data_IF_341141905114
#
_entry.id   IF_341141905114
#
_cell.length_a   1.000
_cell.length_b   1.000
_cell.length_c   1.000
_cell.angle_alpha   90.00
_cell.angle_beta   90.00
_cell.angle_gamma   90.00
#
_symmetry.space_group_name_H-M   'P 1'
#
loop_
_entity.id
_entity.type
_entity.pdbx_description
1 polymer ?
#
# COMPACT_ATOMS: atom_id res chain seq x y z
N UNK A 1 -19.70 -34.60 -16.75
CA UNK A 1 -19.62 -33.62 -15.65
C UNK A 1 -21.16 -33.27 -14.91
N UNK A 2 -20.77 -33.47 -13.74
CA UNK A 2 -22.44 -33.08 -12.99
C UNK A 2 -22.19 -31.32 -13.12
N UNK A 3 -23.48 -30.79 -13.95
CA UNK A 3 -23.62 -29.55 -14.23
C UNK A 3 -24.10 -29.11 -12.21
N UNK A 4 -23.50 -27.70 -12.01
CA UNK A 4 -22.86 -27.43 -10.54
C UNK A 4 -23.92 -25.98 -11.21
N UNK A 5 -25.63 -25.97 -10.74
CA UNK A 5 -26.20 -25.21 -10.98
C UNK A 5 -25.99 -23.91 -9.57
N UNK A 6 -25.75 -22.80 -10.20
CA UNK A 6 -25.10 -21.42 -9.28
C UNK A 6 -26.71 -20.78 -8.76
N UNK A 7 -26.88 -21.03 -6.99
CA UNK A 7 -28.27 -20.35 -6.89
C UNK A 7 -28.18 -19.30 -6.87
N UNK A 8 -29.44 -18.30 -7.58
CA UNK A 8 -29.81 -17.17 -7.60
C UNK A 8 -29.01 -16.53 -5.96
N UNK A 9 -28.44 -15.23 -6.86
CA UNK A 9 -27.81 -14.51 -5.85
C UNK A 9 -26.31 -14.88 -4.69
N UNK A 10 -26.00 -15.91 -5.57
CA UNK A 10 -24.85 -16.67 -5.22
C UNK A 10 -23.59 -15.64 -4.99
N UNK A 11 -23.84 -14.62 -6.39
CA UNK A 11 -22.45 -13.78 -6.98
C UNK A 11 -23.83 -12.08 -7.20
N UNK A 12 -23.00 -11.29 -7.27
CA UNK A 12 -23.68 -10.26 -7.69
C UNK A 12 -23.74 -9.95 -9.36
N UNK A 13 -24.82 -9.54 -9.70
CA UNK A 13 -25.48 -9.73 -11.12
C UNK A 13 -24.25 -8.95 -12.23
N UNK A 14 -23.56 -8.28 -11.65
CA UNK A 14 -22.41 -7.52 -12.41
C UNK A 14 -21.44 -7.98 -12.66
N UNK A 15 -21.07 -9.31 -11.47
CA UNK A 15 -19.74 -10.19 -12.29
C UNK A 15 -19.81 -11.08 -12.97
N UNK A 16 -21.43 -11.80 -13.02
CA UNK A 16 -21.33 -13.11 -13.74
C UNK A 16 -20.59 -13.17 -15.12
N UNK A 17 -20.65 -11.93 -15.95
CA UNK A 17 -19.97 -12.11 -17.23
C UNK A 17 -18.72 -12.75 -17.30
N UNK A 18 -17.82 -12.63 -16.10
CA UNK A 18 -16.71 -12.51 -15.36
C UNK A 18 -16.21 -14.26 -15.09
N UNK A 19 -17.30 -14.54 -14.66
CA UNK A 19 -16.98 -15.97 -13.72
C UNK A 19 -15.98 -16.98 -14.70
N UNK A 20 -16.45 -16.86 -16.20
CA UNK A 20 -15.17 -18.11 -17.21
C UNK A 20 -14.81 -16.94 -18.41
N UNK A 21 -14.45 -16.13 -17.80
CA UNK A 21 -13.75 -15.07 -18.52
C UNK A 21 -12.44 -15.70 -19.02
N UNK A 22 -11.76 -15.41 -20.10
CA UNK A 22 -10.54 -16.23 -20.87
C UNK A 22 -9.28 -15.35 -20.44
N UNK A 23 -9.93 -14.17 -20.20
CA UNK A 23 -8.42 -13.08 -20.62
C UNK A 23 -7.54 -13.44 -19.33
N UNK A 24 -6.20 -12.99 -20.08
CA UNK A 24 -4.81 -12.82 -19.50
C UNK A 24 -4.99 -12.41 -18.17
N UNK A 25 -5.36 -11.21 -18.32
CA UNK A 25 -5.11 -9.82 -17.21
C UNK A 25 -6.19 -9.54 -17.02
N UNK A 26 -6.96 -9.89 -15.79
CA UNK A 26 -8.02 -9.65 -15.39
C UNK A 26 -8.01 -8.63 -13.93
N UNK A 27 -8.64 -7.11 -14.36
CA UNK A 27 -8.98 -6.34 -13.22
C UNK A 27 -9.92 -5.54 -12.50
N UNK A 28 -10.01 -5.89 -11.25
CA UNK A 28 -11.43 -6.24 -10.74
C UNK A 28 -10.95 -4.71 -9.75
N UNK A 29 -11.56 -3.32 -10.07
CA UNK A 29 -11.16 -2.48 -9.09
C UNK A 29 -12.34 -1.64 -8.63
N UNK A 30 -12.08 -0.68 -7.58
CA UNK A 30 -13.24 0.18 -6.94
C UNK A 30 -13.32 0.37 -5.99
N UNK A 31 -14.87 0.80 -5.32
CA UNK A 31 -15.11 1.29 -3.91
C UNK A 31 -14.86 0.38 -2.93
N UNK A 32 -15.20 0.34 -1.91
CA UNK A 32 -15.30 -0.44 -0.64
C UNK A 32 -16.36 -1.29 -0.76
N UNK A 33 -16.70 -2.77 0.06
CA UNK A 33 -17.46 -3.52 0.10
C UNK A 33 -18.71 -3.37 -1.45
N UNK A 34 -17.96 -3.42 -2.49
CA UNK A 34 -18.51 -3.80 -3.52
C UNK A 34 -18.51 -5.05 -3.96
N UNK A 35 -18.09 -5.99 -2.90
CA UNK A 35 -18.14 -7.74 -3.44
C UNK A 35 -17.23 -7.97 -4.06
N UNK A 36 -16.13 -7.27 -4.38
CA UNK A 36 -15.05 -7.98 -5.30
C UNK A 36 -14.45 -8.87 -4.72
N UNK A 37 -13.74 -9.38 -3.39
CA UNK A 37 -13.10 -10.34 -2.60
C UNK A 37 -14.07 -11.29 -2.59
N UNK A 38 -15.26 -10.92 -2.24
CA UNK A 38 -16.51 -12.50 -2.68
C UNK A 38 -17.02 -13.35 -3.53
N UNK A 39 -16.57 -12.25 -4.66
CA UNK A 39 -16.62 -12.57 -5.44
C UNK A 39 -15.55 -13.71 -6.24
N UNK A 40 -14.27 -13.12 -6.31
CA UNK A 40 -12.82 -13.73 -6.38
C UNK A 40 -12.86 -15.26 -5.74
N UNK A 41 -13.49 -14.85 -4.13
CA UNK A 41 -13.47 -16.51 -3.44
C UNK A 41 -14.14 -17.35 -4.10
N UNK A 42 -15.77 -16.90 -4.31
CA UNK A 42 -16.46 -17.76 -5.13
C UNK A 42 -16.24 -18.16 -6.24
N UNK A 43 -15.44 -17.73 -7.03
CA UNK A 43 -15.05 -18.15 -8.62
C UNK A 43 -13.51 -19.17 -8.39
N UNK A 44 -13.07 -18.49 -7.08
CA UNK A 44 -11.59 -19.48 -7.07
C UNK A 44 -12.26 -20.44 -6.66
N UNK A 45 -13.50 -21.22 -5.96
CA UNK A 45 -13.74 -22.52 -5.04
C UNK A 45 -14.28 -22.83 -6.44
N UNK A 46 -15.13 -22.21 -7.55
CA UNK A 46 -15.87 -22.97 -8.60
C UNK A 46 -14.35 -23.45 -10.10
N UNK A 47 -13.75 -22.48 -9.95
CA UNK A 47 -12.89 -22.96 -11.08
C UNK A 47 -12.07 -23.92 -10.17
N UNK A 48 -11.49 -23.90 -9.00
CA UNK A 48 -11.04 -25.29 -8.02
C UNK A 48 -11.56 -26.87 -8.43
N UNK A 49 -12.96 -26.64 -8.42
CA UNK A 49 -13.59 -28.00 -8.84
C UNK A 49 -12.96 -28.42 -10.21
N UNK A 50 -13.22 -27.22 -11.25
CA UNK A 50 -13.13 -27.15 -12.75
C UNK A 50 -11.48 -28.03 -12.92
N UNK A 51 -10.76 -27.89 -12.04
CA UNK A 51 -9.25 -28.59 -11.81
C UNK A 51 -8.31 -27.10 -12.63
N UNK A 52 -8.73 -25.99 -11.83
CA UNK A 52 -7.92 -25.05 -11.74
C UNK A 52 -7.37 -24.82 -10.38
N UNK A 53 -5.52 -24.89 -10.44
CA UNK A 53 -5.10 -24.10 -9.14
C UNK A 53 -4.57 -22.69 -8.94
N UNK A 54 -4.97 -22.25 -8.04
CA UNK A 54 -4.76 -20.88 -7.99
C UNK A 54 -4.21 -20.61 -6.82
N UNK A 55 -2.77 -19.55 -7.02
CA UNK A 55 -1.82 -18.75 -6.36
C UNK A 55 -2.33 -17.51 -5.88
N UNK A 56 -2.95 -17.36 -4.62
CA UNK A 56 -3.35 -15.92 -3.86
C UNK A 56 -2.62 -15.71 -3.37
N UNK A 57 -2.02 -14.48 -3.68
CA UNK A 57 -0.96 -13.44 -2.99
C UNK A 57 -1.67 -12.22 -2.35
N UNK A 58 -0.83 -11.84 -1.23
CA UNK A 58 -1.40 -10.81 -1.11
C UNK A 58 0.33 -9.98 -0.46
N UNK A 59 0.26 -9.06 -0.56
CA UNK A 59 1.97 -8.29 0.41
C UNK A 59 2.31 -9.17 1.66
N UNK A 60 1.11 -9.13 2.66
CA UNK A 60 1.91 -9.47 4.26
C UNK A 60 1.19 -10.88 4.17
N UNK A 61 1.56 -12.08 4.37
CA UNK A 61 1.30 -13.38 4.51
C UNK A 61 0.12 -13.35 5.65
N UNK A 62 0.28 -12.96 6.76
CA UNK A 62 -0.34 -13.12 8.24
C UNK A 62 -1.25 -12.53 7.65
N UNK A 63 -1.98 -11.25 6.82
CA UNK A 63 -3.29 -11.05 6.18
C UNK A 63 -4.22 -11.86 5.56
N UNK A 64 -3.48 -12.63 4.71
CA UNK A 64 -3.94 -13.90 3.85
C UNK A 64 -4.81 -14.50 4.69
N UNK A 65 -4.55 -15.08 5.74
CA UNK A 65 -5.51 -15.91 6.98
C UNK A 65 -7.15 -14.98 7.07
N UNK A 66 -6.68 -14.02 7.66
CA UNK A 66 -7.98 -13.05 8.07
C UNK A 66 -8.89 -12.19 6.66
N UNK A 67 -8.28 -12.55 5.73
CA UNK A 67 -8.94 -12.01 4.11
C UNK A 67 -9.55 -13.05 3.82
N UNK A 68 -8.35 -13.64 2.17
CA UNK A 68 -8.50 -13.94 1.31
C UNK A 68 -9.16 -15.81 1.82
N UNK A 69 -8.37 -16.43 2.70
CA UNK A 69 -8.60 -17.78 3.54
C UNK A 69 -9.73 -17.73 3.88
N UNK A 70 -10.55 -16.74 5.01
CA UNK A 70 -11.73 -16.80 5.31
C UNK A 70 -12.87 -16.88 4.33
N UNK A 71 -12.74 -15.62 3.48
CA UNK A 71 -13.55 -15.38 1.88
C UNK A 71 -13.58 -16.85 1.20
N UNK A 72 -12.82 -17.44 1.08
CA UNK A 72 -12.86 -19.04 0.28
C UNK A 72 -13.67 -19.53 1.05
N UNK A 73 -13.09 -19.87 2.68
CA UNK A 73 -14.11 -20.66 3.34
C UNK A 73 -15.32 -20.47 3.28
N UNK A 74 -15.81 -19.28 3.63
CA UNK A 74 -17.53 -18.56 3.47
C UNK A 74 -18.11 -18.55 2.29
N UNK A 75 -17.55 -18.99 1.12
CA UNK A 75 -17.62 -19.35 -0.44
C UNK A 75 -18.19 -20.41 -0.42
N UNK A 76 -16.94 -21.52 -0.12
CA UNK A 76 -17.25 -22.62 -0.18
C UNK A 76 -18.26 -23.28 0.59
N UNK A 77 -18.90 -22.60 2.18
CA UNK A 77 -19.74 -22.75 2.70
C UNK A 77 -21.23 -22.28 1.78
N UNK A 78 -21.07 -21.18 1.70
CA UNK A 78 -22.53 -20.88 0.76
C UNK A 78 -22.68 -21.51 -0.20
N UNK A 79 -22.35 -21.77 -0.82
CA UNK A 79 -22.18 -22.57 -2.42
C UNK A 79 -22.71 -24.46 -1.85
N UNK A 80 -22.48 -24.72 -0.37
CA UNK A 80 -22.51 -25.68 0.13
C UNK A 80 -21.49 -27.20 -0.46
N UNK A 81 -20.47 -26.15 -0.60
CA UNK A 81 -19.15 -27.34 -1.39
C UNK A 81 -18.06 -27.31 -0.37
N UNK A 82 -18.30 -26.92 0.69
CA UNK A 82 -17.13 -27.58 1.92
C UNK A 82 -16.82 -28.94 2.14
N UNK A 83 -17.63 -30.14 1.91
CA UNK A 83 -17.02 -31.16 1.47
C UNK A 83 -16.61 -31.28 0.22
N UNK A 84 -16.32 -30.82 -0.52
CA UNK A 84 -15.61 -30.89 -1.75
C UNK A 84 -14.32 -30.36 -1.76
N UNK A 85 -13.91 -30.06 -0.27
CA UNK A 85 -12.47 -29.70 -0.25
C UNK A 85 -11.75 -30.50 0.91
N UNK A 86 -10.32 -30.54 0.84
CA UNK A 86 -9.70 -30.80 2.25
C UNK A 86 -9.03 -28.91 2.40
N UNK A 87 -9.09 -28.65 3.86
CA UNK A 87 -8.47 -27.70 4.09
C UNK A 87 -7.38 -27.54 5.04
N UNK A 88 -5.81 -27.26 4.61
CA UNK A 88 -4.95 -27.16 5.20
C UNK A 88 -4.68 -26.05 5.82
N UNK A 89 -4.99 -25.98 7.22
CA UNK A 89 -4.84 -24.51 7.91
C UNK A 89 -3.03 -23.87 8.02
N UNK A 90 -2.12 -24.82 8.18
CA UNK A 90 -0.55 -24.95 8.57
C UNK A 90 -0.39 -24.76 7.48
N UNK A 91 -0.56 -25.27 6.22
CA UNK A 91 0.41 -25.60 5.06
C UNK A 91 -0.44 -23.99 4.25
N UNK A 92 -1.40 -23.70 4.33
CA UNK A 92 -2.46 -22.72 3.98
C UNK A 92 -3.09 -23.01 2.47
N UNK A 93 -3.31 -24.45 2.54
CA UNK A 93 -3.77 -24.55 1.28
C UNK A 93 -5.19 -24.95 1.23
N UNK A 94 -5.85 -25.48 0.30
CA UNK A 94 -7.34 -25.40 0.17
C UNK A 94 -7.43 -26.77 -1.26
N UNK A 95 -7.41 -28.21 -0.98
CA UNK A 95 -7.51 -29.23 -2.24
C UNK A 95 -8.69 -29.37 -2.79
N UNK A 96 -8.49 -29.89 -3.44
CA UNK A 96 -10.19 -30.02 -4.33
C UNK A 96 -10.17 -31.80 -4.43
N UNK A 97 -11.16 -32.26 -3.46
CA UNK A 97 -11.40 -33.93 -3.56
C UNK A 97 -11.19 -34.29 -4.84
N UNK A 98 -11.76 -34.00 -5.71
CA UNK A 98 -12.42 -34.63 -6.92
C UNK A 98 -10.88 -34.90 -8.06
N UNK A 99 -10.16 -33.71 -8.36
CA UNK A 99 -9.23 -33.54 -9.36
C UNK A 99 -7.69 -33.51 -8.50
N UNK A 100 -7.74 -33.05 -7.18
CA UNK A 100 -6.65 -32.32 -6.62
C UNK A 100 -6.10 -31.49 -7.00
N UNK A 101 -6.67 -30.53 -7.32
CA UNK A 101 -6.39 -29.15 -8.12
C UNK A 101 -6.44 -28.07 -6.15
N UNK A 102 -5.39 -27.10 -6.56
CA UNK A 102 -5.44 -26.66 -5.08
C UNK A 102 -5.34 -24.88 -5.20
N UNK A 103 -5.71 -24.67 -4.13
CA UNK A 103 -5.87 -22.66 -4.15
C UNK A 103 -4.26 -23.30 -3.07
N UNK A 104 -3.45 -22.17 -3.32
CA UNK A 104 -1.98 -22.13 -2.65
C UNK A 104 -2.15 -20.55 -1.92
N UNK A 105 -1.37 -20.48 -0.86
CA UNK A 105 -1.88 -18.37 0.02
C UNK A 105 -0.22 -18.13 -0.07
N UNK A 106 0.43 -17.55 -0.15
CA UNK A 106 1.97 -16.65 0.16
C UNK A 106 1.55 -15.26 -0.07
N UNK A 107 2.19 -14.96 1.09
CA UNK A 107 2.75 -13.27 1.05
C UNK A 107 3.77 -12.85 0.22
N UNK A 108 4.16 -11.97 -0.32
CA UNK A 108 5.60 -11.31 -1.22
C UNK A 108 6.12 -10.35 0.15
N UNK A 109 6.13 -10.99 1.28
CA UNK A 109 7.38 -10.75 2.48
C UNK A 109 8.62 -11.50 2.35
N UNK A 110 8.08 -12.82 1.75
CA UNK A 110 9.17 -13.67 1.39
C UNK A 110 9.23 -13.87 -0.40
N UNK A 111 9.90 -13.35 -0.81
CA UNK A 111 9.58 -13.35 -2.51
C UNK A 111 10.42 -14.49 -3.03
N UNK A 112 11.36 -14.91 -2.19
CA UNK A 112 12.22 -16.24 -2.62
C UNK A 112 11.49 -17.67 -2.30
N UNK A 113 10.79 -17.68 -0.99
CA UNK A 113 9.46 -18.66 -0.49
C UNK A 113 8.21 -19.07 -2.01
N UNK A 114 8.34 -17.76 -2.91
CA UNK A 114 6.97 -17.51 -4.01
C UNK A 114 7.85 -18.38 -5.52
N UNK A 115 9.07 -18.39 -5.25
CA UNK A 115 10.01 -19.27 -6.62
C UNK A 115 9.72 -20.72 -6.56
N UNK A 116 9.19 -20.96 -5.44
CA UNK A 116 9.11 -22.59 -5.01
C UNK A 116 7.55 -22.95 -5.01
N UNK A 117 6.23 -22.24 -4.60
CA UNK A 117 5.24 -22.62 -4.48
C UNK A 117 4.70 -23.34 -5.90
N UNK A 118 4.47 -24.38 -5.79
CA UNK A 118 3.91 -24.83 -6.78
C UNK A 118 2.51 -26.00 -6.27
N UNK A 119 1.86 -26.42 -7.31
CA UNK A 119 0.86 -27.11 -6.43
C UNK A 119 1.34 -28.49 -6.94
N UNK A 120 0.86 -29.57 -5.70
CA UNK A 120 0.94 -31.03 -5.49
C UNK A 120 0.87 -31.35 -7.31
N UNK A 121 0.37 -31.49 -7.33
CA UNK A 121 0.26 -32.11 -9.50
C UNK A 121 -0.47 -30.56 -9.87
N UNK A 122 -0.03 -31.20 -11.48
CA UNK A 122 -0.51 -30.17 -11.80
C UNK A 122 0.70 -28.60 -12.14
N UNK A 123 -0.18 -27.58 -13.24
CA UNK A 123 0.70 -26.42 -13.25
C UNK A 123 -0.47 -25.59 -12.63
N UNK A 124 0.51 -24.21 -12.34
CA UNK A 124 -0.54 -23.15 -11.91
C UNK A 124 -1.14 -22.38 -12.85
N UNK A 125 -2.27 -22.48 -12.99
CA UNK A 125 -3.53 -21.81 -13.84
C UNK A 125 -3.65 -20.31 -13.45
N UNK A 126 -4.04 -19.66 -12.51
CA UNK A 126 -4.49 -18.77 -12.24
C UNK A 126 -3.39 -18.06 -10.86
N UNK A 127 -3.69 -17.19 -11.25
CA UNK A 127 -2.74 -16.11 -9.61
C UNK A 127 -3.95 -15.25 -9.55
N UNK A 128 -3.96 -15.09 -8.26
CA UNK A 128 -5.44 -13.97 -7.43
C UNK A 128 -4.39 -12.99 -6.67
N UNK A 129 -4.05 -11.68 -7.15
CA UNK A 129 -3.66 -10.31 -5.93
C UNK A 129 -4.82 -9.68 -5.77
N UNK A 130 -4.88 -9.92 -4.42
CA UNK A 130 -5.83 -9.26 -3.87
C UNK A 130 -4.58 -8.01 -2.96
N UNK A 131 -5.29 -6.63 -2.91
CA UNK A 131 -5.32 -5.52 -2.29
C UNK A 131 -3.67 -5.15 -3.15
N UNK A 132 -3.61 -5.18 -5.04
CA UNK A 132 -3.11 -5.22 -5.96
C UNK A 132 -1.97 -3.66 -5.73
N UNK A 133 -2.61 -2.79 -4.94
CA UNK A 133 -2.14 -1.86 -5.28
C UNK A 133 -0.85 -1.14 -4.13
N UNK A 134 -0.45 -2.99 -3.19
CA UNK A 134 0.02 -2.91 -2.42
C UNK A 134 2.03 -3.74 -2.78
N UNK A 135 1.28 -4.24 -3.78
CA UNK A 135 2.83 -4.93 -4.75
C UNK A 135 3.69 -4.11 -5.96
N UNK A 136 4.84 -4.28 -5.94
CA UNK A 136 5.34 -3.70 -6.95
C UNK A 136 5.60 -3.98 -8.45
N UNK A 137 5.80 -3.15 -9.14
CA UNK A 137 5.59 -3.31 -10.65
C UNK A 137 6.72 -4.77 -10.72
N UNK A 138 8.10 -4.98 -10.30
CA UNK A 138 8.54 -5.86 -10.01
C UNK A 138 8.27 -7.41 -9.55
N UNK A 139 7.37 -7.08 -8.39
CA UNK A 139 6.69 -8.38 -7.77
C UNK A 139 6.08 -8.80 -9.01
N UNK A 140 4.95 -7.81 -9.37
CA UNK A 140 3.68 -8.22 -10.88
C UNK A 140 4.88 -8.83 -11.38
N UNK A 141 5.60 -8.52 -12.39
CA UNK A 141 6.46 -9.05 -13.24
C UNK A 141 6.78 -10.49 -12.51
N UNK A 142 7.38 -10.65 -11.93
CA UNK A 142 7.70 -12.03 -11.24
C UNK A 142 6.78 -12.83 -11.44
N UNK A 143 5.50 -12.40 -10.73
CA UNK A 143 4.18 -13.55 -10.59
C UNK A 143 3.67 -13.69 -11.66
N UNK A 144 4.24 -12.95 -13.13
CA UNK A 144 3.20 -13.24 -14.19
C UNK A 144 4.18 -14.33 -15.26
N UNK A 145 5.54 -14.14 -14.55
CA UNK A 145 6.28 -15.45 -15.20
C UNK A 145 6.43 -16.42 -14.74
N UNK A 146 5.25 -16.46 -13.62
CA UNK A 146 5.38 -17.86 -12.93
C UNK A 146 3.92 -18.81 -13.78
N UNK A 147 3.28 -18.17 -14.26
CA UNK A 147 2.16 -18.56 -15.08
C UNK A 147 2.71 -18.79 -16.30
N UNK A 148 3.46 -20.41 -16.28
CA UNK A 148 3.93 -20.69 -16.89
C UNK A 148 3.57 -22.42 -17.07
N UNK A 149 4.05 -23.61 -18.29
CA UNK A 149 4.02 -24.62 -18.29
C UNK A 149 2.62 -25.18 -19.28
N UNK A 150 2.74 -26.56 -18.97
CA UNK A 150 1.53 -26.50 -19.75
C UNK A 150 -0.38 -27.01 -18.92
N UNK A 151 -1.16 -26.83 -19.59
CA UNK A 151 -2.04 -26.92 -18.62
C UNK A 151 -3.49 -26.81 -20.30
N UNK A 152 -4.35 -27.23 -20.00
CA UNK A 152 -5.84 -27.49 -20.34
C UNK A 152 -6.48 -26.03 -20.48
N UNK A 153 -6.31 -25.58 -19.32
CA UNK A 153 -6.69 -24.03 -18.94
C UNK A 153 -5.77 -23.29 -19.34
N UNK A 154 -6.34 -21.71 -19.91
CA UNK A 154 -5.83 -20.82 -20.17
C UNK A 154 -5.26 -20.28 -18.85
N UNK A 155 -3.79 -19.68 -19.07
CA UNK A 155 -3.31 -18.90 -17.60
C UNK A 155 -3.85 -17.27 -17.24
N UNK A 156 -4.52 -17.42 -16.24
CA UNK A 156 -5.16 -15.88 -15.61
C UNK A 156 -3.96 -14.90 -14.41
N UNK A 157 -4.22 -14.03 -14.43
CA UNK A 157 -3.72 -13.10 -13.52
C UNK A 157 -5.04 -12.14 -13.20
N UNK A 158 -4.89 -12.03 -12.08
CA UNK A 158 -6.45 -11.45 -11.51
C UNK A 158 -5.87 -10.41 -10.10
N UNK A 159 -6.35 -8.94 -10.54
CA UNK A 159 -6.09 -8.32 -9.70
C UNK A 159 -7.34 -7.41 -9.28
N UNK A 160 -7.08 -7.12 -7.62
CA UNK A 160 -8.07 -6.73 -6.52
C UNK A 160 -7.83 -5.76 -6.41
N UNK A 161 -8.46 -4.51 -6.24
CA UNK A 161 -7.79 -3.44 -5.28
C UNK A 161 -8.64 -2.24 -5.18
N UNK A 162 -8.73 -1.10 -4.58
CA UNK A 162 -9.20 -0.10 -4.28
C UNK A 162 -8.16 0.78 -4.86
N UNK A 163 -8.91 1.95 -6.14
CA UNK A 163 -7.61 2.40 -6.78
C UNK A 163 -6.96 3.34 -5.63
N UNK A 164 -5.47 4.10 -6.22
CA UNK A 164 -5.13 4.91 -5.29
C UNK A 164 -4.70 6.35 -6.34
N UNK A 165 -3.79 6.24 -7.05
CA UNK A 165 -3.50 6.79 -8.34
C UNK A 165 -3.08 6.82 -9.21
N UNK A 166 -3.83 7.83 -10.67
CA UNK A 166 -3.20 7.58 -11.70
C UNK A 166 -1.54 7.46 -11.98
N UNK A 167 -0.97 7.52 -10.88
CA UNK A 167 0.63 7.76 -11.09
C UNK A 167 1.01 6.40 -10.71
N UNK A 168 0.07 5.26 -10.23
CA UNK A 168 0.66 3.79 -9.91
C UNK A 168 0.72 3.14 -11.14
N UNK A 169 1.41 1.82 -10.69
CA UNK A 169 1.75 1.33 -11.68
C UNK A 169 0.81 0.28 -12.54
N UNK A 170 0.10 -0.06 -12.02
CA UNK A 170 -0.88 -0.56 -12.46
C UNK A 170 -1.94 -0.11 -13.40
N UNK A 171 -2.03 1.43 -13.12
CA UNK A 171 -3.10 2.61 -14.45
C UNK A 171 -2.17 2.76 -15.37
N UNK A 172 -0.83 3.06 -15.46
CA UNK A 172 -0.10 2.67 -16.71
C UNK A 172 0.40 1.71 -17.46
N UNK A 173 0.16 0.37 -16.94
CA UNK A 173 0.35 -0.55 -17.51
C UNK A 173 -1.17 -1.22 -17.97
N UNK A 174 -2.51 -1.04 -17.28
CA UNK A 174 -3.44 -1.40 -18.16
C UNK A 174 -4.67 -0.31 -18.33
N UNK A 175 -3.99 1.23 -18.05
CA UNK A 175 -5.67 1.99 -18.41
C UNK A 175 -5.48 2.77 -19.33
N UNK A 176 -4.33 2.45 -20.59
CA UNK A 176 -4.16 3.22 -21.41
C UNK A 176 -5.58 2.87 -22.34
N UNK A 177 -6.28 2.28 -22.39
CA UNK A 177 -7.22 2.40 -23.21
C UNK A 177 -8.93 2.25 -22.70
N UNK A 178 -8.59 2.90 -21.13
CA UNK A 178 -9.78 3.35 -20.25
C UNK A 178 -10.64 4.48 -20.29
N UNK A 179 -11.56 4.30 -20.40
CA UNK A 179 -12.94 5.35 -20.50
C UNK A 179 -13.19 6.29 -18.96
N UNK A 180 -12.65 7.14 -18.64
CA UNK A 180 -12.96 7.39 -17.01
C UNK A 180 -14.55 7.76 -16.84
N UNK A 181 -15.05 7.93 -17.64
CA UNK A 181 -16.62 7.61 -17.49
C UNK A 181 -17.17 6.13 -17.51
N UNK A 182 -16.47 5.19 -17.87
CA UNK A 182 -16.61 3.83 -17.95
C UNK A 182 -16.70 3.13 -16.72
N UNK A 183 -17.51 2.07 -16.81
CA UNK A 183 -17.46 0.37 -15.96
C UNK A 183 -16.90 -0.24 -16.25
N UNK A 184 -16.66 -0.62 -16.98
CA UNK A 184 -15.61 -2.00 -18.22
C UNK A 184 -15.06 -1.79 -19.37
N UNK A 185 -13.77 -2.13 -19.38
CA UNK A 185 -13.37 -2.41 -20.65
C UNK A 185 -12.12 -3.73 -20.98
N UNK A 186 -12.75 -3.92 -21.83
CA UNK A 186 -12.32 -5.40 -23.04
C UNK A 186 -11.18 -4.68 -24.36
N UNK A 187 -10.01 -5.75 -24.21
CA UNK A 187 -9.21 -5.77 -25.32
C UNK A 187 -8.84 -7.74 -25.01
N UNK A 188 -8.18 -7.82 -26.33
CA UNK A 188 -7.92 -9.47 -26.25
C UNK A 188 -7.20 -10.16 -25.53
N UNK A 189 -6.08 -9.05 -24.46
CA UNK A 189 -5.70 -9.83 -23.08
C UNK A 189 -6.09 -9.40 -22.29
N UNK A 190 -6.76 -8.06 -22.17
CA UNK A 190 -6.75 -7.70 -20.44
C UNK A 190 -8.83 -7.68 -20.18
N UNK A 191 -9.02 -7.60 -19.32
CA UNK A 191 -10.41 -7.32 -18.68
C UNK A 191 -10.70 -6.32 -17.93
N UNK A 192 -11.05 -5.13 -17.49
CA UNK A 192 -11.22 -4.59 -16.22
C UNK A 192 -12.79 -4.15 -16.13
N UNK A 193 -13.16 -4.41 -14.79
CA UNK A 193 -14.58 -4.10 -14.01
C UNK A 193 -13.90 -3.07 -12.86
N UNK A 194 -15.13 -2.08 -13.04
CA UNK A 194 -15.17 -1.16 -12.05
C UNK A 194 -16.56 -1.34 -11.01
N UNK A 195 -16.49 -1.45 -10.09
CA UNK A 195 -17.56 -1.67 -9.17
C UNK A 195 -17.45 -0.77 -7.94
N UNK A 196 -19.08 -0.33 -7.40
CA UNK A 196 -19.23 0.26 -6.27
C UNK A 196 -20.36 -0.31 -5.11
N UNK A 197 -20.07 0.30 -4.09
CA UNK A 197 -21.00 -0.35 -2.96
C UNK A 197 -22.48 -0.48 -3.75
N UNK A 198 -22.97 0.41 -4.74
CA UNK A 198 -24.02 -0.03 -5.33
C UNK A 198 -24.35 -0.95 -5.90
N UNK A 199 -23.09 -2.05 -6.66
CA UNK A 199 -23.24 -3.18 -7.14
C UNK A 199 -23.73 -4.00 -6.17
N UNK A 200 -23.92 -3.78 -4.79
CA UNK A 200 -23.46 -5.32 -4.28
C UNK A 200 -25.07 -5.02 -3.22
N UNK A 201 -25.97 -5.71 -3.81
CA UNK A 201 -27.10 -6.54 -3.12
C UNK A 201 -27.41 -6.91 -1.99
N UNK A 202 -26.35 -7.23 -1.40
CA UNK A 202 -26.31 -7.94 0.06
C UNK A 202 -25.71 -7.20 1.26
N UNK A 203 -25.20 -5.85 0.89
CA UNK A 203 -24.89 -4.67 1.52
C UNK A 203 -26.37 -4.30 3.04
N UNK A 204 -25.96 -4.02 4.09
CA UNK A 204 -27.21 -3.63 4.83
C UNK A 204 -27.17 -1.96 4.58
N UNK A 205 -28.34 -1.54 4.93
CA UNK A 205 -28.74 -0.25 5.01
C UNK A 205 -27.67 1.07 5.61
N UNK A 206 -27.05 0.11 7.04
CA UNK A 206 -26.11 0.89 8.05
C UNK A 206 -24.39 1.04 6.67
N UNK A 207 -24.43 -0.33 6.80
CA UNK A 207 -23.01 -0.08 5.60
C UNK A 207 -23.46 0.47 4.49
N UNK A 208 -24.14 1.02 4.24
CA UNK A 208 -24.51 1.93 2.67
C UNK A 208 -24.44 3.37 3.14
N UNK A 209 -25.15 3.15 4.18
CA UNK A 209 -24.98 4.99 4.88
C UNK A 209 -23.77 5.51 5.31
N UNK A 210 -22.77 4.33 5.80
CA UNK A 210 -21.57 4.59 6.63
C UNK A 210 -20.69 5.28 5.11
N UNK A 211 -21.04 4.50 4.14
CA UNK A 211 -20.03 4.44 2.80
C UNK A 211 -20.22 6.53 1.84
N UNK A 212 -22.26 6.48 2.30
CA UNK A 212 -22.50 7.49 1.32
C UNK A 212 -22.25 8.86 2.40
N UNK A 213 -21.86 8.98 3.63
CA UNK A 213 -21.91 9.62 4.51
C UNK A 213 -20.10 10.09 4.80
N UNK A 214 -19.40 9.73 4.01
CA UNK A 214 -18.06 9.59 3.77
C UNK A 214 -18.11 11.13 3.71
N UNK A 215 -17.05 12.08 4.25
CA UNK A 215 -17.10 13.17 4.49
C UNK A 215 -15.81 13.89 3.36
N UNK A 216 -14.18 12.88 3.77
CA UNK A 216 -13.36 12.81 3.21
C UNK A 216 -13.53 12.85 1.66
N UNK A 217 -12.96 14.20 1.21
CA UNK A 217 -13.43 14.03 -0.42
C UNK A 217 -12.37 12.79 -1.47
N UNK A 218 -11.32 12.75 -0.73
CA UNK A 218 -10.31 11.27 -1.07
C UNK A 218 -10.88 9.87 -0.92
N UNK A 219 -11.14 9.78 0.01
CA UNK A 219 -11.92 8.56 0.55
C UNK A 219 -13.05 8.32 -0.10
N UNK A 220 -13.81 9.12 -0.19
CA UNK A 220 -15.40 9.25 -1.02
C UNK A 220 -15.21 8.68 -2.31
N UNK A 221 -14.20 9.60 -3.23
CA UNK A 221 -13.46 9.04 -3.99
C UNK A 221 -13.15 7.62 -4.05
N UNK A 222 -12.27 7.78 -3.73
CA UNK A 222 -11.59 6.43 -3.76
C UNK A 222 -12.44 5.32 -3.67
N UNK A 223 -13.15 5.14 -1.84
CA UNK A 223 -13.39 4.03 -1.38
C UNK A 223 -14.75 3.80 -1.92
N UNK A 224 -15.99 5.42 -1.99
CA UNK A 224 -17.08 5.44 -2.13
C UNK A 224 -17.54 5.40 -3.94
N UNK A 225 -16.71 6.32 -4.04
CA UNK A 225 -17.24 6.19 -5.75
C UNK A 225 -15.93 5.12 -6.70
N UNK A 226 -15.27 4.16 -6.39
CA UNK A 226 -14.24 3.69 -6.45
C UNK A 226 -13.22 4.47 -7.95
N UNK A 227 -13.58 5.72 -7.93
CA UNK A 227 -12.63 6.33 -8.86
C UNK A 227 -10.81 6.52 -8.55
N UNK A 228 -9.99 6.37 -9.59
CA UNK A 228 -8.57 6.66 -8.93
C UNK A 228 -8.39 8.23 -8.57
N UNK A 229 -8.07 8.29 -7.33
CA UNK A 229 -7.67 9.50 -6.60
C UNK A 229 -7.00 10.47 -7.48
N UNK A 230 -8.16 11.74 -7.26
CA UNK A 230 -6.45 12.46 -8.16
C UNK A 230 -5.87 13.30 -7.14
N UNK A 231 -4.33 13.84 -7.18
CA UNK A 231 -3.67 14.25 -6.68
C UNK A 231 -3.92 15.90 -6.83
N UNK A 232 -4.96 16.19 -5.82
CA UNK A 232 -5.35 17.63 -6.21
C UNK A 232 -4.54 18.38 -5.29
N UNK A 233 -4.66 18.92 -4.42
CA UNK A 233 -4.02 19.70 -3.05
C UNK A 233 -2.70 19.31 -2.24
N UNK A 234 -2.35 18.15 -3.07
CA UNK A 234 -0.62 17.50 -2.72
C UNK A 234 0.06 18.56 -2.01
N UNK A 235 0.78 18.09 -1.26
CA UNK A 235 1.92 19.55 -1.04
C UNK A 235 3.27 19.27 -1.69
N UNK A 236 3.40 17.53 -1.68
CA UNK A 236 4.72 17.44 -2.53
C UNK A 236 4.10 16.41 -3.39
N UNK A 237 5.37 17.23 -5.08
CA UNK A 237 4.98 16.39 -5.91
C UNK A 237 6.10 16.23 -6.82
N UNK A 238 7.77 16.66 -6.60
CA UNK A 238 8.59 16.24 -7.17
C UNK A 238 9.27 15.47 -6.06
N UNK A 239 8.79 14.43 -5.87
CA UNK A 239 9.78 13.02 -5.57
C UNK A 239 9.42 11.52 -6.51
N UNK A 240 10.48 10.47 -6.25
CA UNK A 240 10.44 9.53 -7.17
C UNK A 240 11.12 8.58 -5.82
N UNK A 241 10.98 7.24 -6.74
CA UNK A 241 11.54 5.74 -5.74
C UNK A 241 12.54 5.94 -7.07
N UNK A 242 13.69 5.16 -5.76
CA UNK A 242 14.73 4.45 -6.25
C UNK A 242 15.61 3.98 -5.24
N UNK A 243 16.18 2.43 -5.69
CA UNK A 243 16.70 1.70 -4.84
C UNK A 243 18.25 2.63 -4.40
N UNK A 244 17.91 2.80 -2.91
CA UNK A 244 19.07 3.36 -2.32
C UNK A 244 20.18 2.21 -2.13
N UNK A 245 20.07 1.23 -1.90
CA UNK A 245 20.76 0.13 -1.05
C UNK A 245 22.42 0.66 -1.19
N UNK A 246 22.66 0.71 -2.14
CA UNK A 246 24.46 0.86 -2.30
C UNK A 246 24.54 2.63 -2.35
N UNK A 247 23.74 3.35 -2.35
CA UNK A 247 24.09 4.95 -1.82
C UNK A 247 24.24 5.00 -0.43
N UNK A 248 23.09 4.28 0.15
CA UNK A 248 22.95 4.20 1.84
C UNK A 248 24.27 3.71 2.71
N UNK A 249 24.22 2.16 2.14
CA UNK A 249 25.79 1.86 2.62
C UNK A 249 27.49 2.61 2.16
N UNK A 250 27.98 3.89 1.54
CA UNK A 250 28.52 4.15 1.31
C UNK A 250 28.35 6.01 2.12
N UNK A 251 26.54 6.14 2.06
CA UNK A 251 26.42 7.16 2.97
C UNK A 251 27.40 7.83 4.48
N UNK A 252 28.45 8.29 4.44
CA UNK A 252 28.80 8.65 5.98
C UNK A 252 27.93 9.77 6.62
N UNK A 253 27.25 10.66 6.02
CA UNK A 253 27.35 11.78 6.41
C UNK A 253 25.75 12.24 6.23
N UNK A 254 25.11 10.78 7.13
CA UNK A 254 23.27 10.48 7.48
C UNK A 254 22.23 11.05 8.35
N UNK A 255 21.70 11.79 7.94
CA UNK A 255 20.78 12.51 9.07
C UNK A 255 19.92 11.91 9.52
N UNK A 256 19.20 12.34 10.63
CA UNK A 256 18.39 11.45 11.65
C UNK A 256 17.09 12.10 12.11
N UNK A 257 16.07 12.45 12.18
CA UNK A 257 15.00 12.81 12.61
C UNK A 257 14.15 12.01 13.42
N UNK A 258 13.23 12.53 14.35
CA UNK A 258 12.35 11.66 15.12
C UNK A 258 11.28 12.74 15.34
N UNK A 259 10.11 12.25 15.01
CA UNK A 259 8.53 12.34 15.50
C UNK A 259 7.98 11.69 16.83
N UNK A 260 7.60 11.77 17.83
CA UNK A 260 7.45 11.25 18.79
C UNK A 260 5.77 10.71 18.66
N UNK A 261 5.82 9.56 18.94
CA UNK A 261 4.24 9.28 18.98
C UNK A 261 3.89 7.73 19.77
N UNK A 262 2.86 7.23 20.59
CA UNK A 262 3.00 6.57 21.40
C UNK A 262 1.40 5.35 20.81
N UNK A 263 0.43 5.86 21.13
CA UNK A 263 -0.75 4.89 21.15
C UNK A 263 -1.75 5.22 19.76
N UNK A 264 -2.13 6.58 19.31
CA UNK A 264 -2.86 6.52 18.08
C UNK A 264 -1.97 6.90 17.36
N UNK A 265 -0.92 7.93 17.43
CA UNK A 265 0.39 8.22 16.71
C UNK A 265 1.29 7.19 16.97
N UNK A 266 2.31 7.30 15.76
CA UNK A 266 3.58 5.92 15.86
C UNK A 266 4.70 6.91 16.04
N UNK A 267 5.68 6.40 16.89
CA UNK A 267 6.87 6.60 16.35
C UNK A 267 7.96 6.82 15.60
N UNK A 268 7.84 8.12 14.60
CA UNK A 268 8.62 7.81 13.16
C UNK A 268 9.84 8.60 13.13
N UNK A 269 10.90 7.90 12.52
CA UNK A 269 12.36 8.21 12.48
C UNK A 269 12.42 7.91 10.89
N UNK A 270 13.73 8.87 10.55
CA UNK A 270 13.93 8.90 9.36
C UNK A 270 15.52 9.14 9.37
N UNK A 271 15.99 7.91 8.01
CA UNK A 271 17.18 8.28 8.19
C UNK A 271 17.39 8.73 6.21
N UNK A 272 18.76 10.05 6.55
CA UNK A 272 18.20 10.88 5.10
C UNK A 272 19.87 11.64 4.83
N UNK A 273 20.14 12.06 3.56
CA UNK A 273 21.04 12.85 3.29
C UNK A 273 20.42 13.55 2.68
N UNK A 274 21.51 14.81 2.08
CA UNK A 274 21.01 15.87 1.49
C UNK A 274 22.47 16.26 0.87
N UNK A 275 21.91 16.41 -0.76
CA UNK A 275 23.05 16.97 -1.72
C UNK A 275 22.22 18.33 -2.03
N UNK A 276 23.43 19.29 -1.62
CA UNK A 276 23.09 20.61 -1.86
C UNK A 276 23.46 21.01 -3.36
N UNK A 277 23.91 20.41 -4.13
CA UNK A 277 24.15 20.78 -5.30
C UNK A 277 23.44 20.55 -6.09
N UNK A 278 22.74 19.37 -6.25
CA UNK A 278 21.53 18.65 -7.09
C UNK A 278 20.02 19.31 -6.54
N UNK A 279 20.10 19.66 -5.56
CA UNK A 279 19.15 20.12 -4.57
C UNK A 279 18.30 18.73 -4.20
N UNK A 280 18.69 17.50 -3.88
CA UNK A 280 18.29 16.14 -3.36
C UNK A 280 18.06 16.07 -2.12
N UNK A 281 17.05 15.60 -1.40
CA UNK A 281 16.99 14.91 -0.72
C UNK A 281 16.81 13.07 -0.71
N UNK A 282 17.72 12.66 -0.29
CA UNK A 282 17.96 11.46 -0.18
C UNK A 282 17.11 10.27 0.85
N UNK A 283 15.85 9.73 0.96
CA UNK A 283 15.50 8.58 2.17
C UNK A 283 15.92 7.47 1.96
N UNK A 284 16.60 6.56 3.05
CA UNK A 284 17.42 5.48 2.58
C UNK A 284 16.43 4.22 4.04
N UNK A 285 15.80 5.13 4.53
CA UNK A 285 15.20 4.01 5.69
C UNK A 285 14.35 4.43 6.46
N UNK A 286 13.52 4.18 7.12
CA UNK A 286 12.18 4.53 8.25
C UNK A 286 11.85 3.43 9.60
N UNK A 287 12.02 4.12 10.63
CA UNK A 287 11.35 3.50 11.63
C UNK A 287 9.57 4.00 11.83
N UNK A 288 8.55 3.13 11.45
CA UNK A 288 7.53 3.49 12.05
C UNK A 288 6.49 2.56 12.80
N UNK A 289 6.61 2.84 13.90
CA UNK A 289 6.24 2.00 14.67
C UNK A 289 5.08 2.50 15.94
N UNK A 290 4.26 1.64 16.54
CA UNK A 290 3.12 2.40 17.94
C UNK A 290 3.11 1.18 18.96
N UNK A 291 3.28 2.09 20.27
CA UNK A 291 3.19 1.61 21.13
C UNK A 291 4.83 1.19 22.07
N UNK A 292 5.71 1.87 21.31
CA UNK A 292 7.01 1.69 21.67
C UNK A 292 7.54 2.62 22.92
N UNK A 293 7.85 2.29 23.73
CA UNK A 293 8.28 2.53 25.41
C UNK A 293 9.85 3.37 25.00
N UNK A 294 9.79 4.65 25.83
CA UNK A 294 11.23 5.22 25.49
C UNK A 294 12.28 4.17 25.44
N UNK A 295 12.82 3.33 25.99
CA UNK A 295 13.87 2.23 26.35
C UNK A 295 13.56 1.00 25.11
N UNK A 296 12.54 0.88 24.73
CA UNK A 296 12.22 -0.04 23.12
C UNK A 296 12.94 1.31 22.02
N UNK A 297 12.21 2.10 21.99
CA UNK A 297 12.66 3.03 21.34
C UNK A 297 13.91 3.30 20.75
N UNK A 298 15.21 3.21 22.49
CA UNK A 298 16.07 3.91 22.23
C UNK A 298 17.19 2.63 21.83
N UNK A 299 16.77 1.17 21.90
CA UNK A 299 16.88 -0.01 21.58
C UNK A 299 17.09 0.27 20.17
N UNK A 300 15.82 0.25 19.32
CA UNK A 300 15.78 0.78 17.78
C UNK A 300 16.90 2.31 17.26
N UNK A 301 16.51 2.90 17.74
CA UNK A 301 17.64 3.95 17.40
C UNK A 301 18.93 3.87 17.82
N UNK A 302 19.51 3.32 18.74
CA UNK A 302 20.83 2.98 18.67
C UNK A 302 21.45 1.41 17.32
N UNK A 303 20.24 0.83 17.33
CA UNK A 303 20.43 -0.08 16.26
C UNK A 303 20.54 0.56 14.85
N UNK A 304 19.70 1.80 14.44
CA UNK A 304 19.04 2.08 13.37
C UNK A 304 20.43 3.45 13.02
N UNK A 305 20.42 4.21 14.25
CA UNK A 305 21.84 5.50 14.21
C UNK A 305 22.86 5.41 14.80
N UNK A 306 22.80 4.44 15.39
CA UNK A 306 24.31 4.15 16.26
C UNK A 306 24.62 5.10 16.97
N UNK A 307 26.25 5.71 16.57
CA UNK A 307 26.08 7.17 17.56
C UNK A 307 25.46 8.76 16.64
N UNK A 308 25.29 8.46 15.87
CA UNK A 308 25.18 9.63 15.16
C UNK A 308 24.01 10.55 16.36
N UNK A 309 23.93 11.78 16.06
CA UNK A 309 22.94 12.60 16.58
C UNK A 309 22.02 12.32 15.58
N UNK A 310 20.47 11.69 16.46
CA UNK A 310 19.07 11.87 16.05
C UNK A 310 18.51 13.49 16.43
N UNK A 311 18.00 14.47 15.91
CA UNK A 311 17.22 15.25 16.06
C UNK A 311 15.93 15.34 16.22
N UNK A 312 15.48 15.31 17.43
CA UNK A 312 13.93 14.92 18.07
C UNK A 312 12.70 16.08 18.01
N UNK A 313 11.39 15.75 17.69
CA UNK A 313 10.59 16.97 18.35
C UNK A 313 10.98 17.53 19.58
N UNK A 314 10.77 18.63 19.59
CA UNK A 314 11.33 19.69 20.99
C UNK A 314 10.12 19.61 21.91
N UNK A 315 8.71 18.81 21.09
CA UNK A 315 7.35 19.02 22.28
C UNK A 315 7.66 17.89 23.32
N UNK A 316 8.76 17.11 23.06
CA UNK A 316 8.71 15.74 24.02
C UNK A 316 9.96 16.01 25.02
N UNK A 317 10.31 16.73 25.96
CA UNK A 317 11.89 17.24 26.46
C UNK A 317 11.86 16.02 27.25
N UNK A 318 10.99 15.47 27.82
CA UNK A 318 11.20 14.37 28.98
C UNK A 318 11.71 13.02 28.64
N UNK A 319 11.06 12.37 27.11
CA UNK A 319 11.30 11.62 25.85
C UNK A 319 13.14 11.72 25.45
N UNK A 320 13.16 12.96 25.20
CA UNK A 320 14.57 13.76 24.79
C UNK A 320 15.63 13.09 26.09
N UNK A 321 15.30 13.41 27.13
CA UNK A 321 16.18 13.27 28.37
C UNK A 321 16.19 11.78 28.51
N UNK A 322 15.24 10.60 28.73
CA UNK A 322 15.02 9.42 28.63
C UNK A 322 16.04 8.51 27.60
N UNK A 323 15.49 9.10 26.46
CA UNK A 323 16.36 8.55 24.73
C UNK A 323 18.00 8.84 25.20
N UNK A 324 18.26 9.96 25.91
CA UNK A 324 19.72 10.18 26.46
C UNK A 324 20.24 9.36 27.29
N UNK A 325 19.08 8.82 28.37
CA UNK A 325 20.24 7.96 29.60
C UNK A 325 19.87 6.69 28.94
N UNK A 326 19.39 6.11 27.50
CA UNK A 326 19.35 4.99 27.10
C UNK A 326 20.32 5.01 26.18
N UNK A 327 21.48 6.12 26.26
CA UNK A 327 22.64 5.87 25.30
C UNK A 327 22.43 6.65 24.07
N UNK A 328 21.49 7.31 23.23
CA UNK A 328 20.74 7.76 22.17
C UNK A 328 21.61 9.20 21.79
N UNK A 329 22.08 9.53 20.98
CA UNK A 329 23.01 11.02 20.87
C UNK A 329 21.74 11.99 20.41
N UNK A 330 20.65 12.41 21.14
CA UNK A 330 19.48 12.36 21.04
C UNK A 330 19.44 13.96 21.02
N UNK A 331 18.79 15.04 20.14
CA UNK A 331 19.04 16.66 20.55
C UNK A 331 17.38 17.03 20.28
N UNK A 332 16.95 18.29 20.82
CA UNK A 332 15.69 18.78 20.18
C UNK A 332 15.81 19.31 19.42
N UNK A 333 15.01 19.49 18.37
CA UNK A 333 14.39 20.46 17.40
C UNK A 333 14.33 21.63 17.82
N UNK A 334 14.28 22.97 17.04
CA UNK A 334 14.63 24.21 16.96
C UNK A 334 13.34 24.33 16.22
N UNK A 335 12.16 24.61 17.30
CA UNK A 335 10.93 25.36 16.61
C UNK A 335 10.93 26.97 16.88
N UNK A 336 10.44 27.41 15.53
CA UNK A 336 10.58 28.71 15.77
C UNK A 336 8.60 28.93 15.04
N UNK A 337 7.96 30.18 15.29
CA UNK A 337 7.49 30.41 14.62
C UNK A 337 7.81 30.93 13.32
N UNK A 338 6.24 29.47 12.79
CA UNK A 338 6.50 29.24 11.42
C UNK A 338 7.33 27.66 10.88
N UNK A 339 7.91 27.10 11.86
CA UNK A 339 8.77 26.32 11.03
C UNK A 339 8.02 25.11 10.52
N UNK A 340 6.55 24.50 10.49
CA UNK A 340 5.77 23.79 10.11
C UNK A 340 6.51 24.16 8.42
N UNK A 341 5.36 25.20 8.35
CA UNK A 341 5.01 25.76 6.98
C UNK A 341 6.67 26.47 6.06
N UNK A 342 7.46 26.71 7.23
CA UNK A 342 9.14 26.90 6.61
C UNK A 342 9.31 25.98 5.67
N UNK A 343 9.65 24.54 6.73
CA UNK A 343 10.00 23.31 6.45
C UNK A 343 9.39 22.46 5.51
N UNK A 344 7.97 23.06 5.40
CA UNK A 344 7.24 22.19 4.25
C UNK A 344 7.93 22.83 2.95
N UNK A 345 7.72 24.11 2.80
CA UNK A 345 8.25 24.89 1.92
C UNK A 345 9.31 24.68 1.32
N UNK A 346 10.24 24.21 2.18
CA UNK A 346 11.89 24.41 1.96
C UNK A 346 11.59 22.83 0.96
N UNK A 347 11.42 21.82 1.66
CA UNK A 347 10.93 20.44 1.17
C UNK A 347 10.50 20.20 0.06
N UNK A 348 9.52 21.21 -0.09
CA UNK A 348 8.72 21.64 -2.19
C UNK A 348 9.61 21.50 -2.43
N UNK A 349 10.25 22.29 -2.80
CA UNK A 349 11.59 23.09 -3.06
C UNK A 349 12.57 22.23 -3.70
N UNK A 350 12.85 20.92 -3.14
CA UNK A 350 13.63 20.24 -3.17
C UNK A 350 12.95 19.06 -4.30
N UNK A 351 14.05 18.05 -4.80
CA UNK A 351 13.61 16.82 -5.42
C UNK A 351 14.21 15.43 -4.59
N UNK A 352 12.77 14.95 -3.71
CA UNK A 352 12.85 14.18 -2.89
C UNK A 352 13.09 12.61 -3.31
N UNK A 353 14.01 11.98 -3.13
CA UNK A 353 14.44 10.37 -4.19
C UNK A 353 14.43 9.49 -2.54
N UNK A 354 12.98 8.37 -3.05
CA UNK A 354 12.90 7.44 -1.36
C UNK A 354 13.15 6.14 -1.92
N UNK A 355 14.01 5.36 -0.94
CA UNK A 355 14.32 4.48 -0.99
C UNK A 355 12.63 3.01 -1.04
N UNK A 356 12.19 2.16 -2.10
CA UNK A 356 11.23 1.60 -1.84
C UNK A 356 10.74 0.94 -0.59
N UNK A 357 11.63 0.87 0.27
CA UNK A 357 11.53 0.48 1.64
C UNK A 357 10.70 0.83 2.78
N UNK A 358 11.23 2.38 2.18
CA UNK A 358 10.41 3.71 3.46
C UNK A 358 8.89 3.44 3.04
N UNK A 359 8.16 2.85 3.22
CA UNK A 359 6.43 2.55 2.37
C UNK A 359 5.69 3.32 3.56
N UNK A 360 6.07 3.97 4.42
CA UNK A 360 5.19 5.06 5.07
C UNK A 360 5.54 6.28 4.79
N UNK A 361 6.73 6.70 4.51
CA UNK A 361 7.22 7.81 3.83
C UNK A 361 7.04 8.21 2.66
N UNK A 362 6.36 7.20 1.99
CA UNK A 362 6.43 7.04 0.53
C UNK A 362 4.49 7.13 0.48
N UNK A 363 4.03 6.82 1.35
CA UNK A 363 2.19 6.92 1.68
C UNK A 363 2.28 8.35 2.10
N UNK A 364 2.76 8.68 3.19
CA UNK A 364 2.82 10.08 3.44
C UNK A 364 3.13 10.87 2.64
N UNK A 365 3.71 11.09 1.84
CA UNK A 365 4.61 11.99 0.86
C UNK A 365 3.15 12.13 -0.24
N UNK A 366 2.25 10.75 -0.62
CA UNK A 366 1.79 10.43 -1.34
C UNK A 366 0.51 11.35 -0.93
N UNK A 367 -0.42 11.65 0.72
CA UNK A 367 -1.29 11.51 0.86
C UNK A 367 -1.38 13.26 1.71
N UNK A 368 -0.45 13.60 1.95
CA UNK A 368 -0.25 15.09 2.75
C UNK A 368 -0.36 15.95 1.78
N UNK A 369 -1.58 16.85 1.93
CA UNK A 369 -2.27 17.77 1.18
C UNK A 369 -2.48 18.54 2.27
N UNK A 370 -3.17 19.94 1.73
CA UNK A 370 -3.26 21.42 2.10
C UNK A 370 -4.78 21.17 2.64
N UNK A 371 -4.70 21.68 4.17
CA UNK A 371 -6.19 22.12 4.10
C UNK A 371 -7.16 22.50 3.26
N UNK A 372 -8.78 22.24 3.60
CA UNK A 372 -9.72 23.27 2.34
C UNK A 372 -10.46 23.63 3.57
N UNK A 373 -11.37 25.09 3.43
CA UNK A 373 -11.99 25.96 4.34
C UNK A 373 -13.64 24.96 4.15
N UNK A 374 -14.85 24.96 4.89
CA UNK A 374 -15.76 25.04 4.52
C UNK A 374 -16.49 24.85 3.06
N UNK A 375 -16.13 26.04 2.51
CA UNK A 375 -16.53 26.29 1.23
C UNK A 375 -15.27 25.51 -0.20
N UNK A 376 -14.94 24.90 0.20
CA UNK A 376 -13.57 23.68 -0.67
C UNK A 376 -12.29 24.65 -1.04
N UNK A 377 -12.04 25.76 -0.20
CA UNK A 377 -11.06 26.57 -1.25
C UNK A 377 -9.63 26.06 -0.59
N UNK A 378 -8.86 25.97 -0.86
CA UNK A 378 -7.33 25.35 -0.19
C UNK A 378 -6.84 26.40 0.58
N UNK A 379 -6.44 25.95 1.82
CA UNK A 379 -5.45 26.99 2.81
C UNK A 379 -4.21 26.42 2.53
N UNK A 380 -3.39 27.26 2.90
CA UNK A 380 -1.75 27.56 3.21
C UNK A 380 -1.35 27.06 4.08
N UNK A 381 -2.32 26.09 4.97
CA UNK A 381 -2.00 25.39 5.96
C UNK A 381 -1.76 23.57 5.86
N UNK A 382 -0.94 23.02 6.03
CA UNK A 382 -1.31 21.32 5.82
C UNK A 382 -2.41 21.02 6.39
N UNK A 383 -2.56 20.06 6.23
CA UNK A 383 -3.37 18.60 6.99
C UNK A 383 -2.66 18.41 8.17
N UNK A 384 -3.05 18.74 9.54
CA UNK A 384 -2.52 17.40 10.88
C UNK A 384 -2.68 16.36 10.95
N UNK A 385 -2.86 15.53 10.21
CA UNK A 385 -2.59 14.09 9.68
C UNK A 385 -1.61 13.49 8.45
N UNK A 386 -1.79 11.99 9.38
CA UNK A 386 -0.43 11.40 8.58
C UNK A 386 0.41 12.16 7.74
N UNK A 387 1.57 12.34 8.71
CA UNK A 387 2.77 13.41 8.49
C UNK A 387 4.01 13.09 9.18
N UNK A 388 4.22 11.95 10.48
CA UNK A 388 4.93 11.98 11.82
C UNK A 388 6.65 11.54 10.64
N UNK A 389 6.74 10.83 9.53
CA UNK A 389 7.94 10.43 8.69
C UNK A 389 8.52 12.14 8.12
N UNK A 390 7.07 12.74 7.40
CA UNK A 390 7.18 14.11 6.85
C UNK A 390 8.16 15.08 8.24
N UNK A 391 7.50 15.36 9.05
CA UNK A 391 7.63 15.83 10.50
C UNK A 391 8.83 15.37 10.94
N UNK A 392 9.51 13.99 11.38
CA UNK A 392 10.68 13.67 11.49
C UNK A 392 11.61 13.89 10.10
N UNK A 393 11.67 13.89 8.87
CA UNK A 393 12.40 14.45 7.90
C UNK A 393 12.87 16.21 7.77
N UNK A 394 11.63 16.85 8.70
CA UNK A 394 11.74 18.44 8.59
C UNK A 394 12.95 18.37 10.08
N UNK A 395 12.95 17.52 10.45
CA UNK A 395 13.81 17.75 11.79
C UNK A 395 15.06 17.06 11.89
N UNK A 396 15.43 16.44 10.77
CA UNK A 396 16.23 15.64 10.28
C UNK A 396 17.33 16.76 9.72
N UNK A 397 16.68 17.85 8.84
CA UNK A 397 17.06 18.26 7.83
C UNK A 397 17.09 20.03 8.08
N UNK A 398 16.50 19.86 9.86
CA UNK A 398 16.87 21.30 9.66
C UNK A 398 18.04 22.10 9.95
N UNK A 399 19.30 21.55 10.33
CA UNK A 399 20.30 22.45 9.53
C UNK A 399 20.78 22.20 8.20
N UNK A 400 20.38 21.95 7.40
CA UNK A 400 20.59 22.41 6.21
C UNK A 400 20.03 23.40 5.42
N UNK A 401 18.04 23.41 6.27
CA UNK A 401 17.32 24.60 6.04
C UNK A 401 17.68 26.30 6.50
N UNK A 402 18.33 26.02 7.79
CA UNK A 402 19.03 27.21 8.85
C UNK A 402 20.75 27.67 8.00
N UNK A 403 21.61 26.76 7.55
CA UNK A 403 22.33 27.61 6.57
C UNK A 403 22.28 28.05 5.81
N UNK A 404 21.62 27.85 4.74
CA UNK A 404 21.01 28.78 3.44
C UNK A 404 20.39 30.18 4.11
N UNK A 405 19.39 30.07 5.13
CA UNK A 405 19.11 31.29 6.13
C UNK A 405 20.25 32.25 6.04
N UNK A 406 21.49 31.90 6.37
CA UNK A 406 22.31 32.57 6.95
C UNK A 406 23.12 32.97 5.80
N UNK A 407 23.21 32.28 4.67
CA UNK A 407 24.34 32.43 3.60
C UNK A 407 23.59 34.03 2.57
N UNK A 408 22.00 33.40 2.89
CA UNK A 408 20.78 34.63 1.80
C UNK A 408 20.56 35.92 2.65
N UNK A 409 20.97 35.87 3.75
CA UNK A 409 21.35 37.31 4.87
C UNK A 409 22.85 37.62 5.31
N UNK A 410 23.77 36.86 4.60
CA UNK A 410 25.00 37.83 4.69
C UNK A 410 24.49 38.74 3.16
N UNK A 411 24.75 39.77 3.46
CA UNK A 411 24.51 40.93 2.47
C UNK A 411 26.37 41.40 2.29
N UNK A 412 26.43 41.48 0.83
CA UNK A 412 28.13 42.11 1.18
C UNK A 412 27.97 43.78 1.36
N UNK A 413 28.88 44.37 2.64
CA UNK A 413 29.37 44.90 2.66
C UNK A 413 30.00 45.96 1.85
N UNK A 414 29.90 46.61 0.96
CA UNK A 414 30.21 47.85 0.09
C UNK A 414 29.91 48.88 1.08
#
# INVERSE_FOLDING_TARGET
>A
MRKLLLPRGAVNAVYLPYLQSPRRYQIFFGGASSGKSCFLATRAVLDTLQGRSTLVIRRVARTLRTSCWNEIGKAAARLGLTGCFRFNKTEMTVTARNNGAQLLFAGLDDVEKIKSISPAGGALTDIWIEEATEISYADFKQLDKRLRGQSRHEKRLTLSFNPVYKTHWIYREFFGGWDEGGRAYQSDTVSILKTTYQDNAFLTADDRAALENERDPYYRQVYTLGDWGVLGDVIFRAWRQEDLHARAAAEERALYGLDFGFAADPCACVRCAYDRTRRRVYVYDEICERGLTNDQLAARLRAFAGSAYVVCDSAEPKSIADLRRYGVSALPARKGPDSLMHGVQWLRAQEIVVDPRCRNLIRELTLYQWQRDREGNTLRQPRDRDNHLIDALRYALEGEMEARYAQAHQRPEW
#
